data_IF_790681832144
#
_entry.id   IF_790681832144
#
_cell.length_a   1.000
_cell.length_b   1.000
_cell.length_c   1.000
_cell.angle_alpha   90.00
_cell.angle_beta   90.00
_cell.angle_gamma   90.00
#
_symmetry.space_group_name_H-M   'P 1'
#
loop_
_entity.id
_entity.type
_entity.pdbx_description
1 polymer ?
#
# COMPACT_ATOMS: atom_id res chain seq x y z
N UNK A 1 1.73 33.59 0.28
CA UNK A 1 1.53 32.73 1.11
C UNK A 1 2.13 32.09 1.24
N UNK A 2 2.90 31.72 2.32
CA UNK A 2 3.79 30.33 2.72
C UNK A 2 2.66 29.61 3.27
N UNK A 3 1.62 28.53 2.68
CA UNK A 3 0.57 27.89 3.38
C UNK A 3 1.79 26.55 4.13
N UNK A 4 2.21 26.76 5.41
CA UNK A 4 2.17 25.69 6.11
C UNK A 4 1.51 24.67 5.84
N UNK A 5 1.79 23.59 6.07
CA UNK A 5 0.87 22.28 5.87
C UNK A 5 0.75 21.81 7.40
N UNK A 6 0.02 22.54 8.02
CA UNK A 6 -0.94 22.09 9.70
C UNK A 6 -1.68 20.56 9.36
N UNK A 7 -0.41 19.75 10.72
CA UNK A 7 -0.99 18.40 10.89
C UNK A 7 -2.66 18.99 11.64
N UNK A 8 -3.24 17.24 11.18
CA UNK A 8 -5.30 17.62 11.63
C UNK A 8 -4.74 16.35 12.38
N UNK A 9 -4.43 15.73 12.86
CA UNK A 9 -4.44 14.78 13.51
C UNK A 9 -5.60 13.44 13.50
N UNK A 10 -6.02 13.06 12.31
CA UNK A 10 -7.35 12.89 11.52
C UNK A 10 -8.67 13.40 12.46
N UNK A 11 -8.67 14.69 13.39
CA UNK A 11 -9.54 15.52 13.39
C UNK A 11 -10.10 15.79 12.29
N UNK A 12 -11.57 15.76 12.19
CA UNK A 12 -11.91 15.78 11.05
C UNK A 12 -12.76 17.88 11.25
N UNK A 13 -13.09 18.02 12.22
CA UNK A 13 -12.76 19.34 12.18
C UNK A 13 -11.58 20.71 12.41
N UNK A 14 -10.37 20.03 12.07
CA UNK A 14 -9.52 20.58 11.20
C UNK A 14 -8.75 20.26 10.08
N UNK A 15 -9.72 19.62 9.28
CA UNK A 15 -9.67 19.17 8.09
C UNK A 15 -9.56 20.20 7.08
N UNK A 16 -8.97 20.04 5.82
CA UNK A 16 -9.37 20.74 4.87
C UNK A 16 -10.17 20.18 3.99
N UNK A 17 -10.92 20.69 3.11
CA UNK A 17 -11.46 20.45 2.39
C UNK A 17 -11.45 18.80 1.61
N UNK A 18 -9.76 18.54 0.90
CA UNK A 18 -9.44 17.79 0.05
C UNK A 18 -8.96 16.64 0.91
N UNK A 19 -8.34 16.44 2.37
CA UNK A 19 -8.13 15.55 3.39
C UNK A 19 -9.71 14.90 3.75
N UNK A 20 -10.48 15.57 4.00
CA UNK A 20 -12.09 15.75 4.64
C UNK A 20 -12.41 14.83 3.18
N UNK A 21 -12.63 14.96 2.17
CA UNK A 21 -12.91 14.37 1.22
C UNK A 21 -12.62 12.60 0.93
N UNK A 22 -11.62 12.90 0.65
CA UNK A 22 -10.34 11.46 0.25
C UNK A 22 -10.90 10.99 1.80
N UNK A 23 -11.03 10.98 3.03
CA UNK A 23 -11.43 10.47 4.54
C UNK A 23 -12.60 9.85 4.71
N UNK A 24 -13.66 10.15 3.46
CA UNK A 24 -14.84 9.74 3.35
C UNK A 24 -15.28 8.72 1.75
N UNK A 25 -14.48 9.24 0.91
CA UNK A 25 -14.38 7.88 0.08
C UNK A 25 -13.64 6.57 0.18
N UNK A 26 -12.89 7.00 1.20
CA UNK A 26 -12.02 5.39 1.85
C UNK A 26 -12.53 5.12 3.04
N UNK A 27 -13.35 5.77 3.67
CA UNK A 27 -14.36 4.94 4.57
C UNK A 27 -15.68 4.34 4.11
N UNK A 28 -15.90 4.76 3.31
CA UNK A 28 -17.44 4.54 2.32
C UNK A 28 -16.78 3.04 1.61
N UNK A 29 -15.41 2.83 1.68
CA UNK A 29 -14.64 1.89 -0.01
C UNK A 29 -14.46 0.78 1.62
N UNK A 30 -14.13 1.33 2.73
CA UNK A 30 -13.79 0.19 3.84
C UNK A 30 -15.11 -0.09 4.04
N UNK A 31 -15.83 0.45 4.34
CA UNK A 31 -17.14 -0.34 4.28
C UNK A 31 -17.58 -1.30 2.69
N UNK A 32 -17.74 -0.96 1.67
CA UNK A 32 -17.79 -1.72 0.59
C UNK A 32 -17.15 -3.34 1.15
N UNK A 33 -15.87 -2.87 1.14
CA UNK A 33 -14.87 -4.15 1.33
C UNK A 33 -15.76 -4.82 2.12
N UNK A 34 -16.12 -4.11 3.85
CA UNK A 34 -16.67 -5.17 4.25
C UNK A 34 -17.74 -5.83 4.21
N UNK A 35 -18.92 -5.49 3.33
CA UNK A 35 -20.41 -6.16 2.62
C UNK A 35 -19.26 -7.53 1.76
N UNK A 36 -18.50 -6.53 0.79
CA UNK A 36 -17.61 -7.89 -0.44
C UNK A 36 -17.51 -8.95 0.92
N UNK A 37 -16.95 -9.14 1.62
CA UNK A 37 -16.75 -10.27 2.51
C UNK A 37 -17.51 -10.58 3.22
N UNK A 38 -19.07 -9.95 3.85
CA UNK A 38 -20.02 -10.54 4.28
C UNK A 38 -20.94 -11.49 2.89
N UNK A 39 -21.43 -11.11 1.57
CA UNK A 39 -21.39 -11.13 0.92
C UNK A 39 -21.07 -11.64 -0.25
N UNK A 40 -19.83 -12.57 -0.02
CA UNK A 40 -18.66 -13.21 -0.26
C UNK A 40 -19.44 -14.71 -1.58
N UNK A 41 -20.71 -15.40 -0.65
CA UNK A 41 -21.71 -16.43 -1.33
C UNK A 41 -22.93 -16.05 -2.13
N UNK A 42 -22.62 -14.48 -2.20
CA UNK A 42 -24.22 -14.35 -3.15
C UNK A 42 -23.49 -13.66 -4.41
N UNK A 43 -23.37 -13.75 -5.55
CA UNK A 43 -22.51 -13.81 -6.91
C UNK A 43 -22.92 -12.21 -7.19
N UNK A 44 -24.22 -11.90 -7.02
CA UNK A 44 -24.95 -10.57 -7.52
C UNK A 44 -24.99 -9.51 -6.68
N UNK A 45 -24.97 -9.86 -4.88
CA UNK A 45 -24.07 -8.50 -3.93
C UNK A 45 -22.44 -8.60 -4.16
N UNK A 46 -21.75 -9.74 -3.80
CA UNK A 46 -20.88 -9.68 -4.90
C UNK A 46 -20.11 -8.88 -5.54
N UNK A 47 -20.75 -8.95 -6.54
CA UNK A 47 -20.31 -8.17 -8.26
C UNK A 47 -21.04 -6.66 -7.94
N UNK A 48 -21.91 -6.24 -6.94
CA UNK A 48 -22.16 -4.74 -6.72
C UNK A 48 -21.32 -4.47 -5.62
N UNK A 49 -20.74 -4.72 -4.75
CA UNK A 49 -19.99 -4.44 -3.72
C UNK A 49 -18.86 -3.80 -4.30
N UNK A 50 -17.84 -5.36 -5.48
CA UNK A 50 -16.94 -4.93 -5.76
C UNK A 50 -16.83 -4.05 -6.60
N UNK A 51 -17.84 -3.56 -7.45
CA UNK A 51 -17.87 -2.06 -8.32
C UNK A 51 -18.29 -0.97 -7.54
N UNK A 52 -18.95 -0.95 -6.87
CA UNK A 52 -19.09 0.20 -6.01
C UNK A 52 -17.14 0.37 -5.03
N UNK A 53 -16.72 -0.30 -4.59
CA UNK A 53 -15.22 -0.67 -4.07
C UNK A 53 -14.72 0.27 -5.54
N UNK A 54 -14.42 -0.12 -6.56
CA UNK A 54 -13.91 0.17 -7.69
C UNK A 54 -14.18 1.59 -7.93
N UNK A 55 -15.43 1.51 -7.89
CA UNK A 55 -15.91 2.92 -8.25
C UNK A 55 -15.40 4.15 -7.03
N UNK A 56 -15.51 3.71 -5.71
CA UNK A 56 -15.07 4.60 -4.91
C UNK A 56 -13.23 5.03 -5.08
N UNK A 57 -12.44 3.91 -5.36
CA UNK A 57 -11.37 3.82 -5.72
C UNK A 57 -10.82 4.73 -6.73
N UNK A 58 -11.69 4.64 -7.74
CA UNK A 58 -11.16 5.32 -8.92
C UNK A 58 -11.67 7.20 -8.37
N UNK A 59 -12.65 7.34 -7.99
CA UNK A 59 -12.92 8.66 -6.92
C UNK A 59 -12.16 9.34 -6.16
N UNK A 60 -11.39 8.72 -5.41
CA UNK A 60 -10.28 8.72 -4.36
C UNK A 60 -8.94 9.20 -5.14
N UNK A 61 -8.90 8.09 -6.32
CA UNK A 61 -7.44 8.49 -6.70
C UNK A 61 -8.01 9.97 -7.94
N UNK A 62 -8.84 10.27 -8.27
CA UNK A 62 -8.94 11.34 -8.62
C UNK A 62 -9.40 12.53 -8.08
N UNK A 63 -9.53 12.99 -6.69
CA UNK A 63 -9.34 13.69 -5.85
C UNK A 63 -7.57 14.43 -6.10
N UNK A 64 -6.87 13.48 -6.07
CA UNK A 64 -5.62 14.49 -6.05
C UNK A 64 -4.92 14.80 -7.71
N UNK A 65 -5.55 13.91 -8.35
CA UNK A 65 -5.38 14.02 -9.86
C UNK A 65 -5.57 15.45 -10.51
N UNK A 66 -6.82 15.81 -9.89
CA UNK A 66 -7.62 17.27 -9.80
C UNK A 66 -6.77 18.20 -9.80
N UNK A 67 -5.54 18.57 -8.48
CA UNK A 67 -4.73 19.21 -8.09
C UNK A 67 -3.52 19.49 -8.80
N UNK A 68 -3.61 18.51 -9.74
CA UNK A 68 -2.28 18.17 -10.82
C UNK A 68 -2.74 18.50 -11.96
N UNK A 69 -4.17 18.85 -12.73
CA UNK A 69 -4.72 19.08 -13.83
C UNK A 69 -4.69 20.47 -14.02
N UNK A 70 -4.07 20.98 -14.98
CA UNK A 70 -3.63 22.39 -15.29
C UNK A 70 -5.22 23.39 -15.60
N UNK A 71 -6.08 22.74 -15.93
CA UNK A 71 -7.21 23.44 -16.20
C UNK A 71 -8.58 23.28 -15.10
N UNK A 72 -8.14 22.34 -14.05
CA UNK A 72 -8.55 22.43 -13.19
C UNK A 72 -9.11 23.90 -12.25
N UNK A 73 -10.07 24.31 -11.63
CA UNK A 73 -10.39 25.16 -10.42
C UNK A 73 -9.67 24.75 -9.38
N UNK A 74 -9.24 23.18 -8.96
CA UNK A 74 -8.42 23.07 -8.16
C UNK A 74 -7.12 22.93 -8.25
N UNK A 75 -6.40 23.01 -9.42
CA UNK A 75 -4.64 23.11 -9.57
C UNK A 75 -4.37 23.48 -8.74
N UNK A 76 -3.00 22.88 -7.89
CA UNK A 76 -2.11 23.35 -7.55
C UNK A 76 -1.12 22.46 -7.32
N UNK A 77 0.02 22.58 -8.08
CA UNK A 77 1.21 22.05 -8.64
C UNK A 77 2.23 21.94 -7.26
N UNK A 78 1.82 22.63 -6.50
CA UNK A 78 2.48 22.25 -5.14
C UNK A 78 2.15 20.77 -3.93
N UNK A 79 1.00 21.19 -3.87
CA UNK A 79 0.26 20.08 -3.80
C UNK A 79 0.36 18.43 -4.67
N UNK A 80 0.08 18.51 -6.11
CA UNK A 80 0.40 17.35 -6.57
C UNK A 80 2.17 17.25 -6.42
N UNK A 81 3.25 17.83 -6.76
CA UNK A 81 4.33 17.92 -6.32
C UNK A 81 4.74 17.03 -4.93
N UNK A 82 4.02 17.63 -3.94
CA UNK A 82 4.35 17.18 -2.53
C UNK A 82 3.92 15.54 -2.19
N UNK A 83 2.51 15.06 -3.10
CA UNK A 83 2.28 13.85 -2.50
C UNK A 83 3.09 12.89 -3.24
N UNK A 84 3.69 13.52 -4.63
CA UNK A 84 4.80 12.63 -5.21
C UNK A 84 6.26 12.65 -4.90
N UNK A 85 6.26 13.66 -3.69
CA UNK A 85 6.94 13.43 -3.21
C UNK A 85 7.44 12.90 -2.15
N UNK A 86 6.28 12.78 -1.31
CA UNK A 86 6.37 11.80 0.01
C UNK A 86 6.06 10.47 -0.41
N UNK A 87 5.33 10.03 -1.60
CA UNK A 87 5.32 8.78 -1.95
C UNK A 87 6.46 7.92 -2.39
N UNK A 88 7.40 8.99 -2.92
CA UNK A 88 8.75 8.20 -3.18
C UNK A 88 9.67 8.19 -1.91
N UNK A 89 9.28 9.19 -1.16
CA UNK A 89 10.33 8.77 0.00
C UNK A 89 10.06 7.94 1.05
N UNK A 90 8.83 7.71 1.14
CA UNK A 90 7.85 6.52 1.67
C UNK A 90 8.49 5.22 0.99
N UNK A 91 8.20 5.08 -0.13
CA UNK A 91 9.27 3.90 -0.72
C UNK A 91 10.62 3.49 -0.52
N UNK A 92 11.44 4.73 -0.54
CA UNK A 92 12.74 4.72 -0.40
C UNK A 92 12.98 4.47 1.48
N UNK A 93 12.32 4.69 2.46
CA UNK A 93 12.19 4.64 3.88
C UNK A 93 12.22 2.72 3.66
N UNK A 94 11.17 2.36 2.95
CA UNK A 94 10.33 0.94 3.36
C UNK A 94 11.76 -0.19 2.04
N UNK A 95 12.64 0.61 0.89
CA UNK A 95 13.76 -0.03 0.61
C UNK A 95 14.74 -0.05 2.09
N UNK A 96 15.13 0.91 2.27
CA UNK A 96 16.20 0.81 3.16
C UNK A 96 16.10 -0.46 4.78
N UNK A 97 14.41 0.13 4.88
CA UNK A 97 14.04 -1.07 5.93
C UNK A 97 13.82 -2.00 5.59
N UNK A 98 13.69 -2.94 4.40
CA UNK A 98 13.87 -4.80 4.03
C UNK A 98 15.62 -4.64 3.69
N UNK A 99 16.13 -3.76 3.30
CA UNK A 99 17.97 -3.87 3.09
C UNK A 99 18.94 -4.00 4.68
N UNK A 100 17.76 -3.27 5.18
CA UNK A 100 18.17 -3.59 7.37
C UNK A 100 17.96 -5.30 7.53
N UNK A 101 17.21 -5.20 6.97
CA UNK A 101 16.52 -6.81 7.34
C UNK A 101 17.34 -7.58 5.94
N UNK A 102 18.49 -7.38 5.49
CA UNK A 102 19.37 -8.46 4.43
C UNK A 102 18.41 -9.24 3.36
N UNK A 103 17.36 -8.26 3.04
CA UNK A 103 16.58 -8.92 1.91
C UNK A 103 17.11 -7.94 0.79
N UNK A 104 17.34 -8.36 -0.51
CA UNK A 104 17.96 -7.63 -1.66
C UNK A 104 16.90 -7.47 -2.63
N UNK A 105 16.71 -6.15 -2.71
CA UNK A 105 15.99 -5.50 -3.62
C UNK A 105 16.12 -5.41 -4.94
N UNK A 106 14.63 -6.23 -5.36
CA UNK A 106 14.81 -6.45 -7.19
C UNK A 106 14.28 -5.34 -8.19
N UNK A 107 13.44 -5.04 -7.61
CA UNK A 107 12.21 -3.83 -8.05
C UNK A 107 11.67 -2.96 -7.27
N UNK A 108 11.64 -1.54 -7.65
CA UNK A 108 10.40 -0.54 -7.11
C UNK A 108 9.41 0.19 -8.40
N UNK A 109 8.50 -0.37 -7.57
CA UNK A 109 7.40 0.65 -8.68
C UNK A 109 6.78 1.67 -7.39
N UNK A 110 5.71 2.39 -7.96
CA UNK A 110 5.26 3.49 -7.47
C UNK A 110 3.99 3.49 -6.42
N UNK A 111 3.99 2.04 -6.22
CA UNK A 111 3.16 1.92 -4.65
C UNK A 111 3.39 0.25 -4.56
N UNK A 112 4.71 -0.45 -5.05
CA UNK A 112 5.20 -1.51 -4.58
C UNK A 112 6.74 -1.63 -4.58
N UNK A 113 7.02 -2.79 -3.62
CA UNK A 113 8.76 -3.20 -3.52
C UNK A 113 8.87 -4.58 -3.47
N UNK A 114 9.78 -5.11 -4.89
CA UNK A 114 9.93 -6.39 -5.13
C UNK A 114 11.26 -7.05 -4.19
N UNK A 115 11.34 -8.09 -3.52
CA UNK A 115 12.81 -7.98 -2.79
C UNK A 115 13.14 -9.52 -2.88
N UNK A 116 14.03 -9.91 -2.92
CA UNK A 116 14.48 -11.43 -2.20
C UNK A 116 14.84 -12.04 -1.01
N UNK A 117 14.58 -12.53 -0.45
CA UNK A 117 14.68 -12.90 0.78
C UNK A 117 16.09 -13.01 0.96
N UNK A 118 17.12 -13.31 2.43
CA UNK A 118 18.35 -13.41 2.72
C UNK A 118 18.69 -14.55 2.08
N UNK A 119 20.00 -15.16 1.56
CA UNK A 119 20.30 -16.56 1.20
C UNK A 119 20.91 -17.39 2.14
N UNK A 120 20.56 -17.10 3.08
CA UNK A 120 20.81 -17.46 4.32
C UNK A 120 19.92 -18.69 4.62
N UNK A 121 18.73 -18.16 4.11
CA UNK A 121 17.53 -19.13 4.08
C UNK A 121 17.44 -19.97 3.36
N UNK A 122 17.85 -20.24 2.03
CA UNK A 122 17.69 -21.29 1.07
C UNK A 122 19.00 -21.87 1.41
N UNK A 123 20.14 -22.19 2.34
CA UNK A 123 20.71 -22.69 2.30
C UNK A 123 20.81 -24.55 2.43
N UNK A 124 19.58 -24.85 3.44
CA UNK A 124 19.53 -26.20 3.21
C UNK A 124 18.54 -26.83 2.31
N UNK A 125 17.83 -26.01 1.45
CA UNK A 125 17.41 -26.43 0.03
C UNK A 125 18.20 -26.21 -0.76
N UNK A 126 19.04 -25.55 -1.17
CA UNK A 126 20.21 -25.42 -2.00
C UNK A 126 20.54 -26.53 -2.58
N UNK A 127 21.00 -27.67 -1.83
CA UNK A 127 21.42 -28.76 -1.38
C UNK A 127 20.62 -29.78 -2.18
N UNK A 128 19.61 -29.56 -2.45
CA UNK A 128 18.12 -30.24 -2.75
C UNK A 128 18.82 -30.21 -4.52
N UNK A 129 19.13 -29.12 -4.89
CA UNK A 129 18.85 -28.86 -6.37
C UNK A 129 19.74 -30.05 -7.17
N UNK A 130 20.64 -30.82 -6.62
CA UNK A 130 21.28 -31.53 -7.56
C UNK A 130 20.35 -32.66 -7.28
N UNK A 131 19.61 -33.04 -6.69
CA UNK A 131 18.50 -34.08 -6.57
C UNK A 131 17.77 -34.44 -7.30
N UNK A 132 16.41 -32.80 -6.96
CA UNK A 132 15.13 -33.19 -7.21
C UNK A 132 15.15 -31.17 -7.55
N UNK A 133 15.27 -30.96 -8.29
CA UNK A 133 14.77 -29.72 -9.63
C UNK A 133 13.73 -28.92 -8.90
N UNK A 134 12.73 -29.87 -9.34
CA UNK A 134 11.13 -29.42 -9.28
C UNK A 134 10.75 -29.35 -7.09
N UNK A 135 11.80 -30.38 -6.80
CA UNK A 135 11.55 -29.98 -5.01
C UNK A 135 12.02 -28.69 -4.46
N UNK A 136 13.31 -28.11 -5.35
CA UNK A 136 13.89 -27.73 -5.24
C UNK A 136 12.75 -25.96 -5.13
N UNK A 137 12.53 -25.97 -5.79
CA UNK A 137 11.78 -24.45 -6.26
C UNK A 137 10.95 -24.53 -5.71
N UNK A 138 9.98 -25.61 -5.83
CA UNK A 138 8.99 -25.84 -4.82
C UNK A 138 9.27 -25.18 -3.39
N UNK A 139 9.88 -25.51 -2.55
CA UNK A 139 10.40 -25.74 -1.13
C UNK A 139 11.04 -23.96 -1.12
N UNK A 140 12.35 -23.32 -2.29
CA UNK A 140 12.33 -21.86 -2.54
C UNK A 140 11.11 -21.40 -2.20
N UNK A 141 10.24 -21.21 -3.36
CA UNK A 141 8.74 -20.39 -3.54
C UNK A 141 8.52 -20.82 -2.01
N UNK A 142 7.88 -21.55 -1.48
CA UNK A 142 7.08 -22.17 0.07
C UNK A 142 7.92 -21.17 0.93
N UNK A 143 9.21 -21.78 1.04
CA UNK A 143 10.02 -20.67 2.09
C UNK A 143 10.12 -19.02 1.82
N UNK A 144 9.82 -18.37 0.52
CA UNK A 144 9.98 -16.93 0.28
C UNK A 144 8.43 -16.44 0.77
N UNK A 145 7.19 -17.31 0.73
CA UNK A 145 6.08 -16.60 0.96
C UNK A 145 5.76 -16.74 2.40
N UNK A 146 6.50 -18.02 3.57
CA UNK A 146 6.31 -17.80 4.77
C UNK A 146 7.36 -16.48 5.26
N UNK A 147 8.30 -15.93 4.56
CA UNK A 147 9.09 -15.34 5.34
C UNK A 147 8.28 -13.75 4.69
N UNK A 148 7.90 -13.54 3.60
CA UNK A 148 6.95 -12.51 2.96
C UNK A 148 5.54 -12.29 3.88
N UNK A 149 4.86 -13.57 4.80
CA UNK A 149 4.22 -13.55 5.97
C UNK A 149 4.44 -12.69 7.46
N UNK A 150 5.96 -13.07 7.24
CA UNK A 150 6.46 -13.15 8.53
C UNK A 150 7.04 -11.28 8.42
N UNK A 151 7.46 -10.91 7.29
CA UNK A 151 7.74 -9.49 7.42
C UNK A 151 6.37 -8.62 7.27
N UNK A 152 6.13 -8.91 6.29
CA UNK A 152 4.76 -7.85 6.14
C UNK A 152 4.06 -7.04 7.07
N UNK A 153 3.92 -7.79 8.46
CA UNK A 153 2.99 -6.95 9.84
C UNK A 153 4.05 -5.84 10.16
N UNK A 154 5.45 -6.55 10.17
CA UNK A 154 6.78 -5.93 10.73
C UNK A 154 6.80 -4.04 9.52
N UNK A 155 6.95 -4.63 8.35
CA UNK A 155 6.92 -3.21 7.50
C UNK A 155 5.42 -2.49 7.60
N UNK A 156 4.36 -3.08 7.92
CA UNK A 156 3.12 -1.84 8.15
C UNK A 156 3.34 -1.44 9.70
N UNK A 157 3.15 -2.40 10.70
CA UNK A 157 4.08 -1.27 12.19
C UNK A 157 4.81 -0.73 11.54
N UNK A 158 6.05 -0.62 10.80
CA UNK A 158 7.56 0.51 10.74
C UNK A 158 6.68 2.25 9.73
N UNK A 159 5.69 1.82 8.62
CA UNK A 159 5.30 2.64 7.85
C UNK A 159 3.76 3.65 9.04
N UNK A 160 3.61 2.39 9.60
CA UNK A 160 2.51 3.25 10.85
C UNK A 160 3.09 4.49 11.76
N UNK A 161 4.24 4.02 11.92
CA UNK A 161 5.11 4.53 12.94
C UNK A 161 6.22 5.75 12.05
N UNK A 162 6.08 5.82 10.72
CA UNK A 162 6.91 6.83 9.95
C UNK A 162 5.57 7.35 9.68
N UNK A 163 4.51 7.04 9.33
CA UNK A 163 3.45 8.07 8.24
C UNK A 163 2.12 8.29 9.11
N UNK A 164 2.42 7.76 10.80
CA UNK A 164 1.11 8.46 11.48
C UNK A 164 0.03 7.12 11.42
N UNK A 165 -1.07 7.06 12.56
CA UNK A 165 -1.70 5.90 12.55
C UNK A 165 -3.00 5.89 11.16
N UNK A 166 -2.93 4.91 10.53
CA UNK A 166 -3.36 4.40 9.27
C UNK A 166 -4.79 4.12 10.22
N UNK A 167 -5.78 4.97 9.84
CA UNK A 167 -7.32 4.72 9.90
C UNK A 167 -7.60 3.71 9.10
N UNK A 168 -7.18 3.20 7.87
CA UNK A 168 -7.27 2.64 6.82
C UNK A 168 -6.32 1.70 6.38
N UNK A 169 -6.63 0.19 7.20
CA UNK A 169 -5.79 -1.01 7.20
C UNK A 169 -5.90 -1.35 5.71
N UNK A 170 -4.95 -0.92 4.79
CA UNK A 170 -4.56 -1.26 3.67
C UNK A 170 -4.76 -3.22 4.06
N UNK A 171 -5.84 -4.12 3.55
CA UNK A 171 -5.19 -5.00 3.12
C UNK A 171 -5.39 -5.26 1.94
N UNK A 172 -4.45 -6.59 1.56
CA UNK A 172 -3.89 -7.06 0.30
C UNK A 172 -5.55 -7.67 -0.67
#
# INVERSE_FOLDING_TARGET
IITQFKSHHNCENEMGLMPLICKKLLEARAEAKKFMKIYANDPVKLSYFTSRSNALKISANSVYSETGYFFSPFYRKTIASSVTAFSRETIKKVITFLESKQCNIIYGDTDSVFFMIPETHFSEIDSLYSHDKQLHYSESIKKSIEFTKQITPIVNSFMEQETGPSSFSFSP
#
